data_IF_139979460606
#
_entry.id   IF_139979460606
#
_cell.length_a   1.000
_cell.length_b   1.000
_cell.length_c   1.000
_cell.angle_alpha   90.00
_cell.angle_beta   90.00
_cell.angle_gamma   90.00
#
_symmetry.space_group_name_H-M   'P 1'
#
loop_
_entity.id
_entity.type
_entity.pdbx_description
1 polymer ?
#
# COMPACT_ATOMS: atom_id res chain seq x y z
N UNK A 1 -23.32 1.18 56.91
CA UNK A 1 -23.69 1.92 55.85
C UNK A 1 -22.62 2.66 55.07
N UNK A 2 -22.13 2.00 54.28
CA UNK A 2 -21.12 1.95 53.11
C UNK A 2 -21.18 3.15 52.55
N UNK A 3 -20.00 3.78 52.34
CA UNK A 3 -20.10 5.08 51.82
C UNK A 3 -20.02 5.31 50.06
N UNK A 4 -20.66 5.11 49.20
CA UNK A 4 -20.45 4.86 47.75
C UNK A 4 -19.61 5.77 46.89
N UNK A 5 -18.09 5.39 46.31
CA UNK A 5 -17.39 6.28 46.03
C UNK A 5 -17.94 6.61 44.67
N UNK A 6 -18.13 7.58 44.16
CA UNK A 6 -18.57 7.70 42.85
C UNK A 6 -17.44 7.99 41.69
N UNK A 7 -17.14 7.28 41.08
CA UNK A 7 -15.52 6.59 40.19
C UNK A 7 -15.89 7.62 38.42
N UNK A 8 -15.92 9.38 38.63
CA UNK A 8 -16.29 9.62 37.16
C UNK A 8 -14.97 9.28 36.48
N UNK A 9 -15.26 7.64 35.31
CA UNK A 9 -14.86 7.50 34.73
C UNK A 9 -14.16 8.85 33.76
N UNK A 10 -12.84 9.42 33.77
CA UNK A 10 -12.57 10.47 32.70
C UNK A 10 -12.28 9.62 31.51
N UNK A 11 -12.91 9.69 30.38
CA UNK A 11 -13.10 9.19 29.23
C UNK A 11 -11.52 10.04 27.98
N UNK A 12 -9.97 9.73 28.43
CA UNK A 12 -9.76 10.52 27.60
C UNK A 12 -10.05 10.79 26.08
N UNK A 13 -10.90 11.52 25.61
CA UNK A 13 -11.29 11.57 23.85
C UNK A 13 -9.55 12.24 23.81
N UNK A 14 -8.82 10.92 22.96
CA UNK A 14 -8.03 11.55 21.95
C UNK A 14 -8.50 12.33 20.91
N UNK A 15 -8.76 13.36 20.42
CA UNK A 15 -8.71 14.06 19.55
C UNK A 15 -8.49 13.54 18.20
N UNK A 16 -9.13 12.99 17.10
CA UNK A 16 -8.70 12.28 16.07
C UNK A 16 -8.25 13.56 15.43
N UNK A 17 -6.75 14.09 15.73
CA UNK A 17 -6.53 15.59 14.73
C UNK A 17 -6.25 15.00 13.58
N UNK A 18 -6.76 15.54 12.67
CA UNK A 18 -5.84 15.63 10.78
C UNK A 18 -4.53 15.38 11.13
N UNK A 19 -3.82 14.78 10.45
CA UNK A 19 -2.54 15.14 10.27
C UNK A 19 -1.62 16.13 9.68
N UNK A 20 -0.69 16.85 10.40
CA UNK A 20 -0.05 18.14 9.86
C UNK A 20 0.02 18.57 8.27
N UNK A 21 -0.65 18.73 7.34
CA UNK A 21 -0.63 18.86 5.87
C UNK A 21 0.65 18.56 5.88
N UNK A 22 1.36 17.97 5.12
CA UNK A 22 2.45 17.89 3.94
C UNK A 22 3.70 17.08 4.25
N UNK A 23 3.76 16.12 5.40
CA UNK A 23 5.20 15.49 5.12
C UNK A 23 4.46 13.70 5.83
N UNK A 24 4.99 12.85 5.12
CA UNK A 24 4.50 11.50 5.77
C UNK A 24 5.38 11.34 6.65
N UNK A 25 4.83 11.11 7.91
CA UNK A 25 5.28 10.64 8.92
C UNK A 25 6.57 9.36 8.70
N UNK A 26 7.98 10.28 9.24
CA UNK A 26 9.24 9.53 9.27
C UNK A 26 9.11 7.72 9.88
N UNK A 27 7.89 7.48 10.91
CA UNK A 27 8.03 6.63 11.95
C UNK A 27 7.64 5.47 10.72
N UNK A 28 6.52 5.75 9.84
CA UNK A 28 6.47 4.90 9.00
C UNK A 28 7.37 4.32 8.07
N UNK A 29 8.79 4.90 7.98
CA UNK A 29 9.57 4.38 6.87
C UNK A 29 10.24 2.58 7.45
N UNK A 30 10.60 2.97 9.19
CA UNK A 30 10.73 1.70 9.45
C UNK A 30 9.65 0.25 9.58
N UNK A 31 9.74 0.25 8.38
CA UNK A 31 8.38 -0.91 7.72
C UNK A 31 9.27 -1.56 6.66
N UNK A 32 8.71 -2.79 6.02
CA UNK A 32 8.55 -3.41 4.32
C UNK A 32 7.25 -3.13 3.91
N UNK A 33 7.68 -2.29 2.36
CA UNK A 33 6.93 -1.90 1.66
C UNK A 33 7.14 -2.93 0.30
N UNK A 34 5.36 -3.76 -0.13
CA UNK A 34 5.92 -4.09 -1.23
C UNK A 34 5.57 -3.39 -2.22
N UNK A 35 6.40 -2.84 -3.29
CA UNK A 35 6.15 -1.90 -4.36
C UNK A 35 6.11 -2.36 -5.63
N UNK A 36 6.46 -3.69 -6.17
CA UNK A 36 6.02 -4.35 -7.30
C UNK A 36 5.94 -5.86 -7.14
N UNK A 37 5.00 -6.64 -8.26
CA UNK A 37 5.21 -7.51 -8.16
C UNK A 37 6.68 -8.41 -9.29
N UNK A 38 6.87 -10.00 -8.23
CA UNK A 38 8.03 -10.26 -9.09
C UNK A 38 7.90 -10.30 -10.65
N UNK A 39 6.78 -10.93 -10.77
CA UNK A 39 6.51 -11.15 -12.47
C UNK A 39 6.51 -10.02 -13.56
N UNK A 40 6.93 -8.64 -12.73
CA UNK A 40 7.42 -7.51 -13.41
C UNK A 40 8.32 -6.89 -13.71
N UNK A 41 9.50 -7.21 -12.63
CA UNK A 41 10.50 -6.94 -12.74
C UNK A 41 11.39 -8.04 -13.47
N UNK A 42 11.50 -8.26 -15.24
CA UNK A 42 11.97 -9.54 -15.61
C UNK A 42 13.54 -9.24 -15.89
N UNK A 43 13.75 -9.74 -16.50
CA UNK A 43 15.89 -9.24 -16.24
C UNK A 43 15.92 -8.16 -18.24
N UNK A 44 16.55 -7.35 -17.50
CA UNK A 44 17.10 -5.99 -18.18
C UNK A 44 15.71 -5.04 -18.19
N UNK A 45 14.62 -5.48 -17.25
CA UNK A 45 13.49 -4.55 -16.47
C UNK A 45 14.18 -3.46 -15.81
N UNK A 46 14.08 -1.93 -15.93
CA UNK A 46 14.04 -1.05 -15.23
C UNK A 46 12.19 -0.56 -14.48
N UNK A 47 12.06 -0.58 -13.62
CA UNK A 47 10.91 -0.01 -13.15
C UNK A 47 10.64 1.12 -11.94
N UNK A 48 10.73 2.29 -12.56
CA UNK A 48 10.18 3.29 -11.83
C UNK A 48 9.14 3.02 -10.67
N UNK A 49 9.84 4.06 -9.28
CA UNK A 49 8.36 4.28 -7.87
C UNK A 49 8.77 5.27 -7.90
N UNK A 50 7.42 6.00 -7.28
CA UNK A 50 7.97 7.05 -5.72
C UNK A 50 7.32 6.37 -4.60
N UNK A 51 8.22 6.37 -3.58
CA UNK A 51 7.86 6.47 -2.24
C UNK A 51 8.32 6.75 -1.25
N UNK A 52 7.81 7.36 -0.48
CA UNK A 52 8.01 8.73 0.06
C UNK A 52 8.60 10.18 -0.27
N UNK A 53 7.67 10.08 -1.07
CA UNK A 53 8.41 11.54 -1.90
C UNK A 53 9.58 11.62 -2.76
N UNK A 54 10.19 10.24 -2.31
CA UNK A 54 11.11 10.21 -3.14
C UNK A 54 11.25 9.15 -4.59
N UNK A 55 11.87 9.40 -5.60
CA UNK A 55 11.81 8.59 -6.79
C UNK A 55 13.02 7.38 -6.97
N UNK A 56 12.59 6.05 -6.83
CA UNK A 56 13.45 4.97 -7.52
C UNK A 56 12.72 4.09 -8.08
N UNK A 57 14.64 3.35 -8.24
CA UNK A 57 14.24 2.45 -9.73
C UNK A 57 14.72 0.76 -9.45
N UNK A 58 14.10 0.06 -9.31
CA UNK A 58 14.29 -1.47 -9.33
C UNK A 58 14.72 -1.73 -10.80
N UNK A 59 15.51 -3.24 -10.21
CA UNK A 59 16.34 -3.85 -10.93
C UNK A 59 16.77 -4.97 -10.86
N UNK A 60 17.52 -5.70 -11.71
CA UNK A 60 17.97 -7.54 -11.79
C UNK A 60 19.55 -6.95 -11.98
N UNK A 61 20.01 -7.88 -10.41
CA UNK A 61 21.95 -8.02 -10.60
C UNK A 61 22.10 -8.67 -11.74
N UNK A 62 23.44 -9.06 -11.65
CA UNK A 62 24.16 -10.35 -12.32
C UNK A 62 23.83 -11.66 -12.06
N UNK A 63 23.37 -11.88 -10.78
CA UNK A 63 23.06 -12.68 -9.95
C UNK A 63 20.94 -12.91 -9.59
N UNK A 64 20.55 -12.20 -10.27
CA UNK A 64 19.36 -12.13 -10.35
C UNK A 64 18.29 -11.71 -9.25
N UNK A 65 19.40 -10.98 -8.22
CA UNK A 65 18.82 -10.56 -7.45
C UNK A 65 17.85 -8.96 -7.58
N UNK A 66 17.31 -8.48 -6.54
CA UNK A 66 16.79 -6.91 -6.86
C UNK A 66 17.57 -6.19 -6.07
N UNK A 67 17.51 -5.53 -7.14
CA UNK A 67 18.12 -4.27 -6.46
C UNK A 67 17.23 -2.66 -6.76
N UNK A 68 17.60 -1.52 -5.57
CA UNK A 68 16.35 -0.59 -5.83
C UNK A 68 17.42 0.52 -5.25
N UNK A 69 17.83 1.29 -6.15
CA UNK A 69 18.53 2.61 -6.05
C UNK A 69 18.14 3.77 -6.42
N UNK A 70 18.67 5.02 -5.82
CA UNK A 70 17.87 6.37 -5.78
C UNK A 70 17.65 6.43 -7.78
N UNK A 71 16.44 6.98 -7.91
CA UNK A 71 16.42 7.00 -9.54
C UNK A 71 16.58 8.80 -9.98
N UNK A 72 17.60 9.06 -9.86
CA UNK A 72 18.38 10.08 -10.14
C UNK A 72 19.93 9.74 -10.18
N UNK A 73 20.39 10.16 -11.23
CA UNK A 73 21.87 10.29 -11.60
C UNK A 73 22.69 11.67 -10.88
N UNK A 74 23.78 10.64 -10.30
CA UNK A 74 24.15 11.26 -9.03
C UNK A 74 25.65 12.76 -9.84
N UNK A 75 25.27 12.41 -10.98
CA UNK A 75 26.12 13.80 -12.21
C UNK A 75 24.98 14.73 -12.82
N UNK A 76 23.98 14.65 -12.98
CA UNK A 76 23.28 15.42 -13.17
C UNK A 76 21.76 15.09 -13.04
N UNK A 77 21.44 14.63 -11.90
CA UNK A 77 19.75 13.96 -11.79
C UNK A 77 19.15 13.83 -13.12
N UNK A 78 19.80 13.43 -13.60
CA UNK A 78 19.05 12.33 -14.76
C UNK A 78 18.47 11.18 -13.96
N UNK A 79 17.19 10.48 -14.46
CA UNK A 79 16.33 10.00 -13.87
C UNK A 79 16.92 8.26 -14.93
N UNK A 80 17.61 7.40 -13.72
CA UNK A 80 17.89 6.59 -13.94
C UNK A 80 17.32 5.12 -14.65
N UNK A 81 16.39 5.29 -14.29
CA UNK A 81 14.96 4.63 -15.18
C UNK A 81 14.66 4.72 -16.61
N UNK A 82 15.25 6.13 -17.49
CA UNK A 82 15.21 6.24 -18.78
C UNK A 82 16.80 5.16 -19.35
N UNK A 83 17.00 5.17 -18.58
CA UNK A 83 18.24 4.33 -18.66
C UNK A 83 17.89 2.85 -19.05
N UNK A 84 19.18 1.99 -19.47
CA UNK A 84 18.78 0.54 -19.10
C UNK A 84 19.92 -0.32 -18.56
N UNK A 85 19.81 -1.38 -18.08
CA UNK A 85 20.19 -2.41 -17.54
C UNK A 85 21.30 -3.00 -18.04
N UNK A 86 22.92 -2.77 -17.70
CA UNK A 86 24.12 -3.07 -18.71
C UNK A 86 25.02 -4.08 -17.75
N UNK A 87 24.94 -5.61 -17.71
CA UNK A 87 25.77 -6.25 -16.82
C UNK A 87 24.95 -6.36 -15.69
N UNK A 88 23.69 -6.25 -14.99
CA UNK A 88 23.18 -6.02 -13.87
C UNK A 88 23.40 -5.17 -12.96
N UNK A 89 23.91 -4.13 -14.02
CA UNK A 89 24.25 -2.18 -13.15
C UNK A 89 23.16 -1.64 -13.81
N UNK A 90 22.47 -0.22 -13.44
CA UNK A 90 21.69 0.55 -14.11
C UNK A 90 22.71 1.53 -14.63
N UNK A 91 22.33 1.43 -15.97
CA UNK A 91 23.05 2.57 -16.84
C UNK A 91 22.44 3.63 -17.18
N UNK A 92 22.79 5.20 -16.81
CA UNK A 92 22.18 6.27 -16.93
C UNK A 92 22.56 6.81 -18.44
N UNK A 93 20.78 6.94 -18.86
CA UNK A 93 20.87 7.25 -20.09
C UNK A 93 21.11 8.17 -20.74
N UNK A 94 22.12 9.41 -20.09
CA UNK A 94 22.58 10.59 -20.19
C UNK A 94 24.05 10.33 -21.14
N UNK A 95 25.34 10.03 -19.36
CA UNK A 95 26.71 9.74 -19.63
C UNK A 95 27.30 8.52 -19.90
N UNK A 96 26.10 7.66 -19.60
CA UNK A 96 26.25 6.29 -19.26
C UNK A 96 27.23 5.88 -18.01
N UNK A 97 27.25 6.43 -17.05
CA UNK A 97 27.24 5.93 -15.74
C UNK A 97 26.61 4.91 -15.49
N UNK A 98 27.04 4.20 -15.19
CA UNK A 98 26.53 2.90 -14.24
C UNK A 98 27.05 2.69 -12.60
N UNK A 99 25.49 2.16 -11.95
CA UNK A 99 25.60 1.67 -11.08
C UNK A 99 24.86 0.53 -10.41
N UNK A 100 25.44 -0.17 -9.69
CA UNK A 100 25.38 -1.10 -8.63
C UNK A 100 23.97 -1.27 -7.75
N UNK A 101 23.55 -2.41 -7.35
CA UNK A 101 22.79 -2.18 -6.47
C UNK A 101 23.08 -1.67 -4.81
N UNK A 102 24.17 -1.69 -4.44
CA UNK A 102 24.39 -0.87 -3.87
C UNK A 102 24.51 0.95 -3.71
N UNK A 103 24.53 1.46 -4.78
CA UNK A 103 24.13 2.56 -5.42
C UNK A 103 25.51 2.72 -5.77
N UNK A 104 26.72 2.19 -5.63
CA UNK A 104 28.20 2.65 -5.91
C UNK A 104 27.73 2.67 -7.68
N UNK A 105 28.88 3.98 -8.11
CA UNK A 105 29.23 4.26 -9.58
C UNK A 105 30.27 3.31 -9.99
N UNK A 106 30.00 2.30 -10.90
CA UNK A 106 31.29 1.48 -10.91
C UNK A 106 31.59 1.86 -12.36
N UNK A 107 31.18 2.17 -13.19
CA UNK A 107 31.71 2.93 -14.24
C UNK A 107 31.44 4.50 -14.95
N UNK A 108 32.29 4.91 -15.63
CA UNK A 108 32.31 6.28 -16.03
C UNK A 108 32.72 6.45 -17.04
N UNK A 109 32.37 6.10 -18.64
CA UNK A 109 32.61 6.30 -19.79
C UNK A 109 33.66 7.32 -20.26
N UNK A 110 32.96 8.81 -19.90
CA UNK A 110 33.25 10.08 -20.31
C UNK A 110 34.48 10.64 -19.71
N UNK A 111 35.25 10.43 -18.21
CA UNK A 111 36.38 10.41 -17.16
C UNK A 111 36.40 9.76 -16.47
N UNK A 112 37.98 10.15 -15.67
CA UNK A 112 38.52 9.31 -14.81
C UNK A 112 37.60 8.77 -13.77
N UNK A 113 37.52 7.42 -13.29
CA UNK A 113 36.51 6.99 -12.26
C UNK A 113 37.08 7.81 -10.89
N UNK A 114 35.78 8.50 -10.50
CA UNK A 114 35.77 9.26 -8.87
C UNK A 114 34.90 8.52 -8.15
N UNK A 115 35.40 7.86 -6.80
CA UNK A 115 33.90 7.55 -5.88
C UNK A 115 33.05 8.19 -5.75
N UNK A 116 31.83 8.01 -6.30
CA UNK A 116 30.50 8.41 -5.92
C UNK A 116 29.35 6.88 -6.04
N UNK A 117 28.50 7.56 -4.38
CA UNK A 117 27.30 6.46 -4.35
C UNK A 117 25.89 7.45 -4.15
N UNK A 118 25.12 6.76 -4.89
CA UNK A 118 23.51 7.05 -4.88
C UNK A 118 23.06 6.46 -3.66
N UNK A 119 21.62 6.70 -3.29
CA UNK A 119 21.30 5.78 -2.11
C UNK A 119 20.63 4.63 -2.46
N UNK A 120 20.65 3.67 -1.71
CA UNK A 120 20.06 2.14 -1.92
C UNK A 120 18.81 1.57 -0.67
N UNK A 121 18.49 0.93 -1.02
CA UNK A 121 17.11 0.73 -0.52
C UNK A 121 17.65 -1.30 -0.16
N UNK A 122 17.46 -1.59 1.38
CA UNK A 122 17.60 -3.08 0.98
C UNK A 122 16.52 -3.33 0.72
N UNK A 123 16.47 -4.85 0.18
CA UNK A 123 15.42 -5.11 -1.32
C UNK A 123 15.25 -6.91 -0.72
N UNK A 124 14.16 -7.30 -0.54
CA UNK A 124 13.99 -8.51 -0.81
C UNK A 124 12.96 -9.50 -1.63
N UNK A 125 13.32 -10.02 -2.19
CA UNK A 125 11.29 -10.99 -3.21
C UNK A 125 11.03 -12.48 -2.62
N UNK A 126 9.50 -11.89 -2.16
CA UNK A 126 9.14 -13.02 -1.17
C UNK A 126 7.63 -13.01 -1.28
N UNK A 127 7.11 -14.14 -1.95
CA UNK A 127 5.44 -14.13 -1.59
C UNK A 127 5.37 -13.70 -3.13
N UNK A 128 6.10 -13.79 -4.00
CA UNK A 128 5.92 -13.18 -5.50
C UNK A 128 5.60 -11.03 -5.57
N UNK A 129 6.18 -10.76 -4.67
CA UNK A 129 6.75 -9.54 -4.31
C UNK A 129 7.81 -9.21 -4.26
N UNK A 130 8.14 -7.61 -4.89
CA UNK A 130 9.57 -7.15 -4.13
C UNK A 130 9.05 -5.95 -3.32
N UNK A 131 9.94 -6.26 -1.85
CA UNK A 131 9.47 -5.85 -0.56
C UNK A 131 10.84 -4.50 -0.78
N UNK A 132 10.94 -3.47 0.04
CA UNK A 132 11.67 -2.82 0.18
C UNK A 132 11.58 -2.16 1.69
N UNK A 133 12.75 -1.61 2.45
CA UNK A 133 13.18 -0.91 3.61
C UNK A 133 13.33 0.41 3.13
N UNK A 134 12.57 1.27 3.55
CA UNK A 134 12.87 2.70 3.14
C UNK A 134 13.41 3.83 3.99
N UNK A 135 13.42 2.72 5.70
CA UNK A 135 14.21 3.53 6.94
C UNK A 135 15.25 3.52 7.52
N UNK A 136 15.61 4.32 8.22
CA UNK A 136 17.21 4.36 8.27
C UNK A 136 17.93 3.70 9.44
N UNK A 137 16.85 2.44 10.39
CA UNK A 137 16.90 1.98 10.85
C UNK A 137 17.01 0.54 9.72
N UNK A 138 18.12 -0.28 11.24
CA UNK A 138 18.47 -1.84 10.54
C UNK A 138 16.74 -2.52 10.15
N UNK A 139 17.17 -3.07 9.39
CA UNK A 139 15.70 -3.23 8.69
C UNK A 139 15.50 -4.33 9.52
N UNK A 140 14.07 -5.34 9.81
CA UNK A 140 13.63 -6.17 10.73
C UNK A 140 13.51 -7.59 9.77
N UNK A 141 13.48 -8.28 9.65
CA UNK A 141 13.56 -9.85 9.30
C UNK A 141 12.21 -9.60 8.65
N UNK A 142 11.86 -9.48 7.26
CA UNK A 142 10.87 -9.93 6.14
C UNK A 142 10.06 -11.09 6.95
N UNK A 143 8.60 -10.98 7.62
CA UNK A 143 7.73 -11.99 8.15
C UNK A 143 7.49 -12.88 6.47
N UNK A 144 7.94 -14.22 7.26
CA UNK A 144 7.23 -15.01 6.21
C UNK A 144 6.11 -15.34 6.10
N UNK A 145 4.89 -14.66 7.20
CA UNK A 145 3.81 -14.49 6.91
C UNK A 145 2.96 -13.58 6.70
N UNK A 146 3.95 -12.25 6.02
CA UNK A 146 3.12 -11.02 5.78
C UNK A 146 2.53 -10.62 4.81
N UNK A 147 2.09 -11.40 4.27
CA UNK A 147 1.22 -12.45 3.11
C UNK A 147 1.17 -13.54 2.34
N UNK A 148 0.50 -14.13 2.52
CA UNK A 148 0.59 -15.72 1.97
C UNK A 148 -0.99 -15.70 1.04
N UNK A 149 -1.13 -15.98 0.02
CA UNK A 149 -2.17 -16.85 -1.07
C UNK A 149 -2.95 -17.44 -0.07
N UNK A 150 -4.30 -17.35 0.54
CA UNK A 150 -5.24 -18.94 1.29
C UNK A 150 -5.33 -19.82 0.81
N UNK A 151 -5.36 -21.12 0.75
CA UNK A 151 -5.13 -22.47 0.34
C UNK A 151 -6.35 -22.58 -0.42
N UNK A 152 -6.48 -23.01 -1.25
CA UNK A 152 -7.31 -23.46 -2.17
C UNK A 152 -7.63 -21.94 -3.44
N UNK A 153 -7.12 -20.86 -3.17
CA UNK A 153 -7.10 -19.72 -3.83
C UNK A 153 -6.05 -19.83 -5.08
N UNK A 154 -6.67 -18.94 -6.28
CA UNK A 154 -5.66 -19.25 -7.41
C UNK A 154 -5.67 -17.53 -7.94
N UNK A 155 -4.25 -16.65 -7.98
CA UNK A 155 -3.90 -15.62 -8.68
C UNK A 155 -4.89 -15.53 -9.71
N UNK A 156 -5.44 -14.72 -9.62
CA UNK A 156 -6.23 -14.31 -11.09
C UNK A 156 -5.38 -13.14 -11.98
N UNK A 157 -5.23 -12.01 -10.78
CA UNK A 157 -5.20 -10.48 -11.33
C UNK A 157 -4.05 -10.21 -10.38
N UNK A 158 -2.92 -9.20 -10.88
CA UNK A 158 -2.01 -8.50 -10.38
C UNK A 158 -2.23 -6.76 -11.09
N UNK A 159 -2.07 -5.74 -10.80
CA UNK A 159 -2.75 -4.57 -10.78
C UNK A 159 -1.44 -3.31 -10.13
N UNK A 160 -0.53 -2.51 -10.53
CA UNK A 160 0.46 -1.58 -10.40
C UNK A 160 -0.58 -0.52 -10.63
N UNK A 161 -0.80 0.66 -9.95
CA UNK A 161 -1.21 2.32 -10.98
C UNK A 161 -1.24 2.83 -9.56
N UNK A 162 -0.88 4.37 -9.96
CA UNK A 162 -0.69 5.40 -9.54
C UNK A 162 -1.64 6.41 -9.01
N UNK A 163 -2.66 6.54 -8.10
CA UNK A 163 -3.47 7.22 -7.81
C UNK A 163 -3.42 8.67 -7.33
N UNK A 164 -3.95 9.94 -7.21
CA UNK A 164 -3.69 11.03 -7.34
C UNK A 164 -4.37 10.92 -5.48
N UNK A 165 -4.32 10.36 -4.74
CA UNK A 165 -4.90 10.57 -3.69
C UNK A 165 -3.63 10.07 -2.41
N UNK A 166 -3.86 10.42 -0.93
CA UNK A 166 -2.60 10.08 -0.29
C UNK A 166 -3.17 8.85 0.39
N UNK A 167 -2.35 7.76 0.53
CA UNK A 167 -2.49 6.50 1.29
C UNK A 167 -3.58 6.22 2.24
N UNK A 168 -3.52 7.25 3.10
CA UNK A 168 -3.95 6.96 4.28
C UNK A 168 -5.57 7.28 3.83
N UNK A 169 -6.14 8.03 3.19
CA UNK A 169 -7.42 8.01 2.66
C UNK A 169 -7.96 7.10 1.83
N UNK A 170 -7.17 6.41 1.12
CA UNK A 170 -7.69 5.41 0.28
C UNK A 170 -7.74 4.32 1.41
N UNK A 171 -6.82 3.62 2.11
CA UNK A 171 -6.84 2.79 3.49
C UNK A 171 -8.30 2.85 3.75
N UNK A 172 -8.68 4.67 4.62
CA UNK A 172 -9.92 4.65 5.05
C UNK A 172 -10.71 4.21 4.72
N UNK A 173 -11.11 4.55 2.96
CA UNK A 173 -12.13 4.35 2.00
C UNK A 173 -12.48 2.72 2.04
N UNK A 174 -11.07 1.91 1.72
CA UNK A 174 -11.46 0.60 1.34
C UNK A 174 -11.86 -0.24 3.29
N UNK A 175 -11.37 0.38 3.76
CA UNK A 175 -11.63 -0.44 5.32
C UNK A 175 -13.10 0.23 6.06
N UNK A 176 -14.11 0.94 4.72
CA UNK A 176 -15.16 1.25 5.13
C UNK A 176 -16.54 0.53 4.33
N UNK A 177 -17.06 -0.74 4.76
CA UNK A 177 -17.79 -1.57 3.26
C UNK A 177 -19.59 -1.03 3.48
N UNK A 178 -19.64 0.35 4.37
CA UNK A 178 -20.93 0.87 4.40
C UNK A 178 -20.96 1.93 3.03
N UNK A 179 -19.78 2.33 2.51
CA UNK A 179 -20.14 3.56 1.31
C UNK A 179 -20.62 2.47 -0.01
N UNK A 180 -19.95 1.27 -0.25
CA UNK A 180 -20.10 0.39 -1.13
C UNK A 180 -21.59 0.13 -1.84
N UNK A 181 -22.98 0.12 -1.42
CA UNK A 181 -24.03 -0.15 -2.04
C UNK A 181 -24.15 1.31 -2.51
N UNK A 182 -23.70 2.56 -2.60
CA UNK A 182 -24.01 3.79 -3.05
C UNK A 182 -23.32 4.46 -4.54
N UNK A 183 -21.63 3.97 -3.74
CA UNK A 183 -20.79 3.92 -5.00
C UNK A 183 -20.19 2.99 -5.98
N UNK A 184 -20.72 1.93 -5.73
CA UNK A 184 -20.39 0.80 -6.40
C UNK A 184 -21.74 -0.10 -7.43
N UNK A 185 -22.85 1.09 -7.63
CA UNK A 185 -23.91 0.63 -8.03
C UNK A 185 -23.66 0.05 -9.88
N UNK A 186 -22.84 0.67 -10.54
CA UNK A 186 -21.96 0.16 -11.50
C UNK A 186 -21.20 -0.96 -11.54
N UNK A 187 -20.93 -1.40 -10.78
CA UNK A 187 -20.08 -2.68 -10.25
C UNK A 187 -20.59 -3.71 -9.59
N UNK A 188 -19.58 -3.89 -8.51
CA UNK A 188 -20.42 -5.18 -7.99
C UNK A 188 -21.11 -4.75 -6.72
N UNK A 189 -21.71 -3.94 -6.45
CA UNK A 189 -22.64 -3.55 -5.06
C UNK A 189 -23.82 -3.42 -5.13
N UNK A 190 -24.26 -3.32 -7.05
CA UNK A 190 -25.59 -3.25 -7.49
C UNK A 190 -27.13 -3.94 -6.61
N UNK A 191 -27.36 -3.60 -5.95
CA UNK A 191 -28.57 -4.18 -5.06
C UNK A 191 -28.06 -4.70 -3.51
N UNK A 192 -26.97 -3.92 -3.07
CA UNK A 192 -26.56 -4.79 -1.89
C UNK A 192 -27.45 -3.69 -0.44
N UNK A 193 -27.59 -4.02 0.61
CA UNK A 193 -28.38 -3.33 1.56
C UNK A 193 -26.95 -3.09 2.63
N UNK A 194 -26.98 -1.74 3.02
CA UNK A 194 -26.24 -1.06 3.73
C UNK A 194 -25.58 -2.44 5.00
N UNK A 195 -24.82 -2.27 5.31
CA UNK A 195 -24.41 -3.10 6.84
C UNK A 195 -24.49 -2.57 8.05
N UNK A 196 -25.33 -3.00 8.61
CA UNK A 196 -25.87 -2.74 9.80
C UNK A 196 -24.80 -2.35 11.50
N UNK A 197 -24.11 -3.79 10.92
CA UNK A 197 -23.30 -3.99 12.18
C UNK A 197 -21.58 -4.70 11.49
N UNK A 198 -20.50 -4.01 12.22
CA UNK A 198 -19.35 -4.76 12.29
C UNK A 198 -18.55 -5.69 13.01
N UNK A 199 -18.83 -6.64 13.40
CA UNK A 199 -18.02 -7.57 14.18
C UNK A 199 -16.48 -7.69 14.31
N UNK A 200 -16.28 -7.60 15.58
CA UNK A 200 -14.53 -7.22 15.69
C UNK A 200 -13.48 -8.51 16.82
N UNK A 201 -13.02 -8.57 15.53
CA UNK A 201 -12.37 -10.00 16.58
C UNK A 201 -10.83 -9.28 17.23
N UNK A 202 -10.83 -9.19 18.50
CA UNK A 202 -9.72 -8.63 18.95
C UNK A 202 -9.33 -9.57 20.40
N UNK A 203 -7.99 -9.97 21.00
CA UNK A 203 -6.91 -9.07 20.51
C UNK A 203 -5.83 -9.45 20.25
N UNK A 204 -4.65 -9.24 19.29
CA UNK A 204 -3.44 -9.38 18.79
C UNK A 204 -3.00 -8.86 18.24
N UNK A 205 -3.51 -8.33 17.32
CA UNK A 205 -3.13 -8.02 15.98
C UNK A 205 -3.86 -9.03 14.31
N UNK A 206 -3.98 -8.42 13.67
CA UNK A 206 -4.40 -7.25 13.17
C UNK A 206 -6.03 -6.58 13.16
N UNK A 207 -6.07 -5.53 12.75
CA UNK A 207 -7.50 -5.08 13.12
C UNK A 207 -8.22 -5.48 12.35
N UNK A 208 -9.35 -6.85 12.77
CA UNK A 208 -10.20 -7.74 11.98
C UNK A 208 -11.36 -7.23 11.90
N UNK A 209 -12.19 -7.04 10.94
CA UNK A 209 -13.86 -7.01 10.85
C UNK A 209 -14.41 -7.89 9.80
N UNK A 210 -15.62 -8.32 10.69
CA UNK A 210 -16.58 -9.23 9.74
C UNK A 210 -17.90 -8.36 9.48
N UNK A 211 -18.82 -8.32 8.52
CA UNK A 211 -19.84 -7.24 8.20
C UNK A 211 -20.75 -8.70 7.89
N UNK A 212 -22.35 -8.11 8.42
CA UNK A 212 -23.20 -8.91 8.26
C UNK A 212 -24.68 -8.16 7.51
N UNK A 213 -25.16 -8.60 6.68
CA UNK A 213 -25.58 -10.52 6.17
C UNK A 213 -24.57 -10.44 4.81
N UNK A 214 -23.56 -9.61 4.48
CA UNK A 214 -22.13 -10.03 3.69
C UNK A 214 -21.42 -11.44 4.41
N UNK A 215 -20.41 -12.29 4.05
CA UNK A 215 -19.91 -13.19 4.23
C UNK A 215 -18.06 -12.43 3.98
N UNK A 216 -18.12 -11.25 4.19
CA UNK A 216 -16.85 -10.30 3.95
C UNK A 216 -15.97 -10.29 5.52
N UNK A 217 -15.12 -10.93 5.42
CA UNK A 217 -13.48 -10.78 6.22
C UNK A 217 -12.79 -9.47 5.50
N UNK A 218 -12.24 -8.47 6.62
CA UNK A 218 -11.60 -7.74 6.18
C UNK A 218 -10.47 -7.52 7.46
N UNK A 219 -9.40 -7.54 6.97
CA UNK A 219 -8.16 -7.00 8.10
C UNK A 219 -7.28 -6.07 7.41
N UNK A 220 -6.81 -5.11 8.28
CA UNK A 220 -5.75 -3.91 7.89
C UNK A 220 -4.36 -4.56 8.71
N UNK A 221 -3.27 -4.56 7.92
CA UNK A 221 -1.95 -5.08 8.20
C UNK A 221 -0.97 -4.16 8.36
N UNK A 222 -0.40 -3.67 8.90
CA UNK A 222 0.67 -2.48 8.89
C UNK A 222 1.67 -2.81 7.87
N UNK A 223 2.45 -1.62 7.40
CA UNK A 223 2.28 -0.45 7.53
C UNK A 223 0.59 0.46 6.44
N UNK A 224 0.43 -0.97 5.07
CA UNK A 224 -0.18 -0.35 4.34
C UNK A 224 -1.30 -1.21 3.52
N UNK A 225 -1.70 -2.36 4.22
CA UNK A 225 -2.33 -3.58 3.57
C UNK A 225 -3.59 -3.66 3.97
N UNK A 226 -5.04 -3.90 2.92
CA UNK A 226 -6.07 -3.82 3.65
C UNK A 226 -6.27 -5.64 2.88
N UNK A 227 -6.39 -6.59 3.51
CA UNK A 227 -6.28 -8.29 3.11
C UNK A 227 -8.21 -8.09 2.81
N UNK A 228 -8.91 -8.42 2.28
CA UNK A 228 -10.72 -9.10 1.96
C UNK A 228 -10.86 -9.95 1.51
N UNK A 229 -11.82 -11.21 2.33
CA UNK A 229 -12.64 -12.42 2.05
C UNK A 229 -13.95 -11.90 1.57
N UNK A 230 -14.30 -12.08 0.49
CA UNK A 230 -15.69 -11.98 0.36
C UNK A 230 -16.52 -13.04 -0.61
N UNK A 231 -17.17 -13.15 0.18
CA UNK A 231 -18.36 -14.35 -0.61
C UNK A 231 -19.50 -14.08 -1.49
N UNK A 232 -19.60 -14.57 -2.62
CA UNK A 232 -20.35 -13.97 -3.72
C UNK A 232 -21.60 -14.34 -4.02
N UNK A 233 -22.14 -14.74 -2.81
CA UNK A 233 -23.29 -15.62 -2.55
C UNK A 233 -23.82 -16.15 -1.03
N UNK A 234 -24.45 -15.14 -0.33
CA UNK A 234 -24.90 -15.20 0.87
C UNK A 234 -24.50 -15.83 2.15
N UNK A 235 -24.80 -16.30 2.99
CA UNK A 235 -24.02 -16.95 4.47
C UNK A 235 -23.45 -18.41 4.39
N UNK A 236 -23.67 -19.12 3.55
CA UNK A 236 -23.44 -20.42 3.10
C UNK A 236 -22.51 -20.25 1.94
N UNK A 237 -21.91 -19.97 1.41
CA UNK A 237 -21.25 -19.80 -0.03
C UNK A 237 -20.11 -20.29 0.06
N UNK A 238 -19.54 -20.98 -1.11
CA UNK A 238 -18.69 -22.64 -1.99
C UNK A 238 -18.16 -21.20 -3.06
N UNK A 239 -18.19 -20.33 -2.86
CA UNK A 239 -17.50 -19.33 -4.54
C UNK A 239 -16.48 -17.88 -3.66
N UNK A 240 -15.61 -17.69 -3.34
CA UNK A 240 -14.84 -16.59 -2.52
C UNK A 240 -13.93 -15.54 -3.61
N UNK A 241 -14.31 -14.39 -3.48
CA UNK A 241 -13.46 -13.18 -3.72
C UNK A 241 -12.01 -13.38 -3.06
N UNK A 242 -11.02 -13.11 -3.15
CA UNK A 242 -10.07 -12.90 -2.13
C UNK A 242 -9.13 -11.81 -2.72
N UNK A 243 -8.93 -10.57 -2.05
CA UNK A 243 -8.53 -9.50 -2.64
C UNK A 243 -7.07 -8.82 -1.48
N UNK A 244 -6.22 -8.84 -2.07
CA UNK A 244 -5.09 -7.91 -1.23
C UNK A 244 -4.73 -6.08 -1.86
N UNK A 245 -5.03 -5.40 -1.23
CA UNK A 245 -4.49 -3.91 -1.56
C UNK A 245 -3.38 -3.44 -0.98
N UNK A 246 -2.27 -2.95 -1.44
CA UNK A 246 -1.06 -2.40 -0.72
C UNK A 246 -1.56 -0.90 -1.29
N UNK A 247 -1.38 0.20 -0.21
CA UNK A 247 -1.48 1.60 -0.58
C UNK A 247 -0.29 2.23 -0.16
N UNK A 248 0.80 2.53 -0.79
CA UNK A 248 2.17 2.76 -0.29
C UNK A 248 1.94 3.92 -0.33
N UNK A 249 2.89 4.79 0.28
CA UNK A 249 2.87 6.27 0.67
C UNK A 249 3.70 7.00 -0.76
N UNK A 250 3.17 7.03 -1.54
CA UNK A 250 4.34 7.46 -2.67
C UNK A 250 4.86 9.10 -2.74
N UNK A 251 4.32 9.68 -2.76
CA UNK A 251 4.15 11.20 -2.29
C UNK A 251 3.44 11.85 -1.67
N UNK A 252 3.05 13.63 -1.73
CA UNK A 252 2.18 14.16 -1.14
C UNK A 252 1.09 13.66 -2.09
N UNK A 253 -0.05 13.51 -1.37
CA UNK A 253 -1.69 13.43 -1.87
C UNK A 253 -1.62 12.47 -2.76
N UNK A 254 -0.60 11.17 -3.05
CA UNK A 254 -0.54 10.63 -3.89
C UNK A 254 -0.41 8.98 -3.29
N UNK A 255 -0.38 8.10 -3.90
CA UNK A 255 -0.34 6.78 -3.54
C UNK A 255 -0.13 5.90 -4.88
N UNK A 256 0.87 4.51 -4.40
CA UNK A 256 0.62 3.92 -5.71
C UNK A 256 0.15 2.72 -4.94
N UNK A 257 -0.89 1.98 -5.63
CA UNK A 257 -1.79 0.78 -5.54
C UNK A 257 -1.11 -0.22 -5.83
N UNK A 258 -0.82 -1.60 -5.32
CA UNK A 258 -0.74 -2.67 -5.35
C UNK A 258 -2.17 -3.59 -5.30
N UNK A 259 -2.47 -4.34 -6.40
CA UNK A 259 -4.06 -5.27 -6.14
C UNK A 259 -3.64 -6.77 -6.54
N UNK A 260 -4.18 -7.79 -5.64
CA UNK A 260 -4.04 -9.12 -6.36
C UNK A 260 -5.69 -9.19 -6.29
N UNK A 261 -5.89 -10.16 -7.22
CA UNK A 261 -7.10 -10.71 -7.22
C UNK A 261 -7.06 -11.88 -7.14
N UNK A 262 -7.77 -13.05 -6.15
CA UNK A 262 -7.78 -14.50 -6.15
C UNK A 262 -9.27 -14.77 -6.22
N UNK A 263 -8.88 -15.85 -6.42
CA UNK A 263 -10.43 -16.94 -6.32
C UNK A 263 -10.40 -18.24 -5.82
N UNK A 264 -11.35 -18.83 -5.57
CA UNK A 264 -10.94 -20.35 -5.09
C UNK A 264 -11.99 -20.97 -5.94
N UNK A 265 -12.41 -20.58 -6.92
CA UNK A 265 -13.26 -20.69 -8.36
C UNK A 265 -12.58 -20.21 -9.85
N UNK A 266 -13.27 -20.65 -10.92
CA UNK A 266 -13.34 -20.41 -11.75
C UNK A 266 -11.10 -20.48 -12.53
N UNK A 267 -10.60 -21.00 -11.71
CA UNK A 267 -8.66 -21.32 -11.99
C UNK A 267 -9.21 -21.67 -13.39
N UNK A 268 -9.46 -21.89 -14.33
CA UNK A 268 -9.27 -22.28 -16.12
C UNK A 268 -9.49 -20.84 -16.45
N UNK A 269 -10.21 -19.63 -16.11
CA UNK A 269 -9.72 -18.41 -16.30
C UNK A 269 -8.55 -17.62 -16.15
N UNK A 270 -7.41 -18.37 -15.33
CA UNK A 270 -6.70 -17.46 -15.92
C UNK A 270 -5.66 -17.94 -17.22
N UNK A 271 -6.55 -19.00 -17.94
CA UNK A 271 -5.52 -19.14 -19.13
C UNK A 271 -6.16 -18.34 -20.46
N UNK A 272 -7.24 -17.83 -20.16
CA UNK A 272 -7.85 -16.54 -20.89
C UNK A 272 -7.14 -15.75 -21.42
N UNK A 273 -6.72 -15.67 -23.05
CA UNK A 273 -6.24 -14.53 -24.08
C UNK A 273 -6.49 -13.46 -23.65
N UNK A 274 -5.95 -12.34 -22.85
CA UNK A 274 -6.41 -10.74 -22.69
C UNK A 274 -6.99 -10.65 -21.27
N UNK A 275 -7.01 -11.83 -20.58
CA UNK A 275 -7.36 -11.64 -19.03
C UNK A 275 -6.98 -10.69 -18.36
N UNK A 276 -5.49 -10.13 -18.54
CA UNK A 276 -4.86 -9.28 -17.88
C UNK A 276 -5.24 -7.79 -17.94
N UNK A 277 -5.97 -7.55 -19.28
CA UNK A 277 -6.47 -6.41 -19.88
C UNK A 277 -7.94 -6.03 -19.38
N UNK A 278 -8.73 -7.24 -19.36
CA UNK A 278 -10.09 -7.26 -18.58
C UNK A 278 -9.95 -7.00 -16.64
N UNK A 279 -9.29 -7.99 -16.16
CA UNK A 279 -8.64 -7.51 -14.94
C UNK A 279 -8.25 -6.08 -14.58
N UNK A 280 -7.47 -5.94 -15.23
CA UNK A 280 -6.79 -3.93 -15.24
C UNK A 280 -8.07 -3.34 -15.38
N UNK A 281 -8.86 -3.25 -16.64
CA UNK A 281 -10.11 -2.70 -16.92
C UNK A 281 -11.36 -2.70 -15.94
N UNK A 282 -11.37 -3.85 -15.14
CA UNK A 282 -12.11 -4.41 -14.10
C UNK A 282 -12.01 -2.96 -12.93
N UNK A 283 -10.94 -3.70 -12.31
CA UNK A 283 -10.07 -2.82 -11.15
C UNK A 283 -10.26 -1.28 -11.19
N UNK A 284 -10.06 -0.87 -12.53
CA UNK A 284 -9.78 0.12 -12.55
C UNK A 284 -10.99 1.17 -12.66
N UNK A 285 -12.02 0.38 -13.41
CA UNK A 285 -13.17 0.85 -12.92
C UNK A 285 -13.56 0.54 -11.37
N UNK A 286 -13.48 0.27 -10.89
CA UNK A 286 -14.16 -0.15 -9.53
C UNK A 286 -13.42 1.23 -8.71
N UNK A 287 -12.05 1.41 -8.73
CA UNK A 287 -11.59 2.33 -8.12
C UNK A 287 -11.62 3.61 -8.19
N UNK A 288 -12.01 3.81 -10.04
CA UNK A 288 -12.19 4.79 -10.34
C UNK A 288 -13.66 5.35 -9.81
N UNK A 289 -14.82 4.90 -9.58
CA UNK A 289 -15.84 4.83 -8.62
C UNK A 289 -15.74 5.48 -7.42
N UNK A 290 -14.66 4.89 -6.52
CA UNK A 290 -14.66 5.37 -5.09
C UNK A 290 -13.21 6.84 -5.72
N UNK A 291 -12.35 6.89 -6.61
CA UNK A 291 -11.32 7.91 -6.25
C UNK A 291 -11.80 9.08 -6.26
N UNK A 292 -13.09 9.76 -6.97
CA UNK A 292 -14.42 10.73 -6.99
C UNK A 292 -14.33 11.16 -5.85
N UNK A 293 -14.72 10.21 -4.91
CA UNK A 293 -14.85 10.88 -3.71
C UNK A 293 -14.20 11.14 -2.81
N UNK A 294 -12.51 10.16 -2.80
CA UNK A 294 -12.03 10.28 -2.07
C UNK A 294 -11.01 11.11 -2.30
N UNK A 295 -10.61 11.78 -3.81
CA UNK A 295 -10.18 13.01 -3.98
C UNK A 295 -11.11 14.28 -3.57
N UNK A 296 -12.46 14.24 -3.65
CA UNK A 296 -13.21 15.34 -2.69
C UNK A 296 -12.73 15.45 -1.63
N UNK A 297 -12.65 14.47 -0.73
CA UNK A 297 -12.57 14.49 0.17
C UNK A 297 -10.47 14.99 0.37
N UNK A 298 -9.73 14.51 -0.02
CA UNK A 298 -8.22 15.24 0.26
C UNK A 298 -8.32 16.77 -0.09
N UNK A 299 -9.67 17.65 -1.42
CA UNK A 299 -9.06 18.87 -1.29
C UNK A 299 -9.99 19.65 0.02
N UNK A 300 -10.85 19.03 0.15
CA UNK A 300 -11.60 19.76 1.52
C UNK A 300 -10.37 19.54 2.79
N UNK A 301 -10.04 18.09 3.11
CA UNK A 301 -8.63 18.11 4.16
C UNK A 301 -7.99 19.10 3.96
N UNK A 302 -6.98 19.32 2.57
CA UNK A 302 -6.51 20.44 2.37
C UNK A 302 -6.59 21.60 2.64
N UNK A 303 -8.03 21.90 2.53
CA UNK A 303 -8.28 23.07 2.86
C UNK A 303 -8.66 23.07 4.54
N UNK A 304 -8.67 22.58 5.53
CA UNK A 304 -8.24 22.49 6.70
C UNK A 304 -10.05 21.41 7.28
N UNK A 305 -10.94 21.22 6.48
CA UNK A 305 -11.53 20.12 6.52
C UNK A 305 -11.98 19.20 7.93
N UNK A 306 -12.38 19.30 8.48
CA UNK A 306 -12.21 17.88 9.51
C UNK A 306 -13.36 16.40 8.88
N UNK A 307 -12.50 15.81 8.04
CA UNK A 307 -13.22 14.73 7.78
C UNK A 307 -13.68 13.41 8.91
N UNK A 308 -13.50 13.78 10.00
CA UNK A 308 -14.00 12.47 10.67
C UNK A 308 -14.70 13.62 12.22
N UNK A 309 -15.67 14.68 11.85
CA UNK A 309 -16.43 15.23 12.18
C UNK A 309 -17.58 14.59 13.08
N UNK A 310 -18.13 13.63 12.54
CA UNK A 310 -19.01 12.74 13.03
C UNK A 310 -18.87 11.24 13.23
N UNK A 311 -17.91 9.95 13.58
CA UNK A 311 -18.22 9.31 13.53
C UNK A 311 -19.10 8.22 14.03
N UNK A 312 -19.58 7.05 13.29
CA UNK A 312 -20.45 6.31 13.80
C UNK A 312 -19.97 4.80 13.76
N UNK A 313 -21.11 3.45 14.08
CA UNK A 313 -20.14 2.74 14.40
C UNK A 313 -19.92 1.55 13.37
N UNK A 314 -20.14 1.73 12.01
CA UNK A 314 -19.59 1.21 11.03
C UNK A 314 -17.38 2.18 10.34
N UNK A 315 -17.35 3.41 10.96
CA UNK A 315 -16.47 3.81 11.05
C UNK A 315 -14.85 3.07 11.38
N UNK A 316 -15.06 2.45 12.72
CA UNK A 316 -14.53 2.26 13.64
C UNK A 316 -12.71 1.41 13.12
N UNK A 317 -13.11 0.90 11.60
CA UNK A 317 -11.69 0.12 11.29
C UNK A 317 -10.91 1.50 10.96
N UNK A 318 -11.64 2.21 10.21
CA UNK A 318 -10.76 3.62 9.92
C UNK A 318 -10.90 4.36 11.08
N UNK A 319 -10.88 4.67 11.93
CA UNK A 319 -10.97 5.12 12.94
C UNK A 319 -9.82 4.06 13.72
N UNK A 320 -9.51 3.22 13.57
CA UNK A 320 -8.82 2.56 14.26
C UNK A 320 -7.23 2.49 13.64
N UNK A 321 -7.57 2.13 12.35
CA UNK A 321 -6.14 2.41 11.22
C UNK A 321 -5.69 3.75 11.71
N UNK A 322 -6.47 4.90 11.69
CA UNK A 322 -6.28 6.60 12.13
C UNK A 322 -5.26 6.77 13.48
N UNK A 323 -5.87 6.01 14.56
CA UNK A 323 -5.51 6.09 15.53
C UNK A 323 -4.26 5.29 16.01
N UNK A 324 -3.98 4.10 15.19
CA UNK A 324 -2.70 3.43 14.95
C UNK A 324 -1.50 4.28 14.06
N UNK A 325 -1.93 4.94 13.19
CA UNK A 325 -0.99 6.01 12.43
C UNK A 325 -0.53 7.05 13.63
N UNK A 326 -2.10 7.63 13.48
CA UNK A 326 -1.02 9.03 14.71
C UNK A 326 -0.09 8.50 15.75
N UNK A 327 -0.41 7.48 16.35
CA UNK A 327 0.56 6.87 17.32
C UNK A 327 1.99 6.81 16.77
N UNK A 328 1.83 5.77 15.85
CA UNK A 328 3.47 5.63 14.91
C UNK A 328 3.98 7.65 14.74
N UNK A 329 3.45 8.49 14.36
CA UNK A 329 3.66 9.61 13.84
C UNK A 329 4.70 10.36 15.11
N UNK A 330 3.44 10.30 16.26
CA UNK A 330 3.87 10.65 17.77
C UNK A 330 5.33 10.19 18.09
N UNK A 331 5.51 8.93 17.54
CA UNK A 331 6.16 8.02 18.31
C UNK A 331 7.74 8.60 17.47
N UNK A 332 7.60 9.44 16.47
CA UNK A 332 9.22 9.14 15.28
C UNK A 332 9.63 10.55 16.26
N UNK A 333 10.85 10.49 16.05
CA UNK A 333 11.85 11.56 16.68
C UNK A 333 11.34 12.66 16.28
N UNK A 334 11.29 13.18 14.54
CA UNK A 334 10.79 14.33 13.96
C UNK A 334 9.64 14.99 14.62
N UNK A 335 8.24 14.11 14.99
CA UNK A 335 7.60 14.76 15.91
C UNK A 335 7.64 15.18 17.25
N UNK A 336 8.68 15.08 18.29
CA UNK A 336 9.20 15.74 19.37
C UNK A 336 9.78 16.98 19.42
N UNK A 337 10.47 17.65 18.08
CA UNK A 337 10.70 18.79 17.28
C UNK A 337 10.06 19.97 17.23
N UNK A 338 8.51 19.22 16.84
CA UNK A 338 7.10 20.09 17.14
C UNK A 338 6.53 20.59 18.25
#
# INVERSE_FOLDING_TARGET
MEQVVDREKKTRQTTLTAPTTGLLASGLKDYWYAVEFSSKLQDATLISFELFDQPWVLFRDRQGQVGCIQDECAHRACPLSLGQVVDGTVQCGYHGWQYDASGSCTHMPSCQHIQVQIKSLPCQEQNGMIWVWPGSAQPTELSEHIYQLPEGFQLHAEVAMELPVEHGLLLENLLDLAHAPFTHTGTFARGWSVPDLVRFMTPQTPLTGHWDPYPIEMSFEPPCYVISTIGLRGKTCGRHLHQLHCCLPAGQGKTRLLYQLSLDFYGWARFLPGKDRFWRSMAQRVIDEDLRLVVGQQDRLAAGADIWRTPVGYDKLGISYRRWRNQIEQSSPDWQER
#
